data_IF_606900411322
#
_entry.id   IF_606900411322
#
_cell.length_a   1.000
_cell.length_b   1.000
_cell.length_c   1.000
_cell.angle_alpha   90.00
_cell.angle_beta   90.00
_cell.angle_gamma   90.00
#
_symmetry.space_group_name_H-M   'P 1'
#
loop_
_entity.id
_entity.type
_entity.pdbx_description
1 polymer ?
#
# COMPACT_ATOMS: atom_id res chain seq x y z
N UNK A 1 16.45 -13.74 12.15
CA UNK A 1 14.99 -12.98 11.31
C UNK A 1 14.23 -14.26 10.22
N UNK A 2 15.31 -14.92 9.35
CA UNK A 2 13.86 -15.74 7.99
C UNK A 2 12.85 -17.03 9.27
N UNK A 3 13.84 -17.53 10.36
CA UNK A 3 12.68 -18.38 11.02
C UNK A 3 11.19 -17.31 11.68
N UNK A 4 11.49 -16.55 11.96
CA UNK A 4 10.47 -15.35 12.62
C UNK A 4 9.86 -15.23 11.74
N UNK A 5 10.76 -14.71 10.16
CA UNK A 5 9.48 -14.26 8.99
C UNK A 5 8.75 -15.05 8.74
N UNK A 6 9.57 -16.66 8.80
CA UNK A 6 8.32 -17.54 8.32
C UNK A 6 7.17 -17.90 9.42
N UNK A 7 7.34 -17.75 10.43
CA UNK A 7 6.24 -17.92 11.35
C UNK A 7 5.67 -16.95 11.33
N UNK A 8 5.61 -15.40 11.07
CA UNK A 8 4.70 -14.07 10.43
C UNK A 8 3.89 -14.99 9.28
N UNK A 9 4.60 -15.81 8.26
CA UNK A 9 4.20 -15.69 6.78
C UNK A 9 2.90 -17.24 7.14
N UNK A 10 3.07 -17.72 8.03
CA UNK A 10 2.01 -18.67 8.22
C UNK A 10 1.34 -18.32 8.77
N UNK A 11 0.87 -17.27 10.09
CA UNK A 11 -0.10 -16.75 10.46
C UNK A 11 -1.04 -16.43 9.77
N UNK A 12 -0.44 -15.71 8.40
CA UNK A 12 -0.96 -14.87 7.42
C UNK A 12 -2.41 -15.50 7.52
N UNK A 13 -3.50 -14.81 7.00
CA UNK A 13 -4.89 -15.52 6.83
C UNK A 13 -4.73 -15.44 5.04
N UNK A 14 -3.88 -16.63 4.38
CA UNK A 14 -3.98 -16.36 2.92
C UNK A 14 -5.22 -16.65 2.02
N UNK A 15 -6.52 -17.05 2.60
CA UNK A 15 -7.63 -16.68 2.17
C UNK A 15 -8.42 -15.64 1.99
N UNK A 16 -8.33 -14.75 2.89
CA UNK A 16 -8.84 -13.27 2.99
C UNK A 16 -7.78 -12.46 2.10
N UNK A 17 -6.65 -12.49 2.46
CA UNK A 17 -5.61 -11.26 1.54
C UNK A 17 -5.99 -12.11 0.25
N UNK A 18 -5.61 -13.35 -0.29
CA UNK A 18 -6.24 -13.56 -1.41
C UNK A 18 -7.58 -12.73 -2.45
N UNK A 19 -8.70 -13.01 -1.30
CA UNK A 19 -9.57 -12.27 -1.60
C UNK A 19 -10.05 -11.00 -2.11
N UNK A 20 -9.08 -10.43 -1.06
CA UNK A 20 -8.65 -8.86 -1.09
C UNK A 20 -8.06 -8.26 -2.24
N UNK A 21 -7.13 -9.41 -2.43
CA UNK A 21 -6.06 -8.74 -3.96
C UNK A 21 -6.80 -9.17 -4.98
N UNK A 22 -7.32 -10.10 -5.36
CA UNK A 22 -8.50 -10.39 -6.53
C UNK A 22 -9.56 -9.09 -6.57
N UNK A 23 -9.92 -8.64 -5.53
CA UNK A 23 -11.28 -7.96 -5.52
C UNK A 23 -10.83 -6.70 -5.92
N UNK A 24 -9.81 -5.61 -5.61
CA UNK A 24 -8.73 -4.90 -5.98
C UNK A 24 -8.37 -5.15 -7.12
N UNK A 25 -7.55 -5.92 -7.87
CA UNK A 25 -7.15 -6.26 -9.22
C UNK A 25 -8.33 -6.30 -10.30
N UNK A 26 -9.79 -6.60 -10.10
CA UNK A 26 -10.73 -6.67 -10.64
C UNK A 26 -11.51 -5.75 -10.94
N UNK A 27 -11.61 -4.59 -9.52
CA UNK A 27 -12.55 -3.63 -9.45
C UNK A 27 -11.88 -2.46 -10.46
N UNK A 28 -9.75 -2.59 -9.91
CA UNK A 28 -9.19 -1.17 -10.79
C UNK A 28 -9.40 -1.62 -11.98
N UNK A 29 -9.04 -2.63 -12.86
CA UNK A 29 -9.09 -3.39 -13.90
C UNK A 29 -10.47 -2.91 -14.96
N UNK A 30 -11.33 -3.06 -14.37
CA UNK A 30 -12.61 -3.06 -14.74
C UNK A 30 -13.18 -1.56 -14.88
N UNK A 31 -12.76 -0.69 -13.94
CA UNK A 31 -12.90 0.75 -14.11
C UNK A 31 -11.84 1.20 -14.57
N UNK A 32 -10.44 0.79 -15.22
CA UNK A 32 -9.84 1.74 -16.08
C UNK A 32 -10.24 1.26 -17.65
N UNK A 33 -10.62 0.20 -17.46
CA UNK A 33 -11.45 -0.34 -19.00
C UNK A 33 -12.41 0.68 -19.44
N UNK A 34 -13.05 1.22 -18.46
CA UNK A 34 -14.69 1.64 -18.70
C UNK A 34 -14.15 3.24 -18.51
N UNK A 35 -13.41 4.15 -17.96
CA UNK A 35 -12.93 4.90 -18.21
C UNK A 35 -11.94 5.69 -19.45
N UNK A 36 -11.47 4.24 -20.07
CA UNK A 36 -10.42 4.70 -20.45
C UNK A 36 -11.40 4.80 -22.09
N UNK A 37 -12.77 3.95 -21.74
CA UNK A 37 -13.71 4.37 -23.31
C UNK A 37 -14.54 5.51 -23.05
N UNK A 38 -14.88 5.71 -21.49
CA UNK A 38 -15.81 6.98 -21.54
C UNK A 38 -14.51 8.10 -21.63
N UNK A 39 -13.44 8.56 -21.95
CA UNK A 39 -12.71 9.70 -22.28
C UNK A 39 -11.52 9.73 -23.17
N UNK A 40 -12.25 8.54 -24.11
CA UNK A 40 -11.37 8.48 -25.43
C UNK A 40 -10.92 9.25 -26.21
N UNK A 41 -12.86 10.67 -25.88
CA UNK A 41 -12.65 11.94 -26.95
C UNK A 41 -11.18 12.97 -26.41
N UNK A 42 -11.21 12.37 -25.08
CA UNK A 42 -9.87 13.71 -24.31
C UNK A 42 -8.85 13.59 -24.81
N UNK A 43 -8.55 11.83 -24.18
CA UNK A 43 -7.58 11.28 -24.01
C UNK A 43 -7.58 9.76 -25.29
N UNK A 44 -7.05 9.63 -25.85
CA UNK A 44 -6.73 8.60 -27.09
C UNK A 44 -6.32 7.55 -26.18
N UNK A 45 -6.90 6.42 -26.20
CA UNK A 45 -6.74 5.09 -26.10
C UNK A 45 -5.09 4.57 -26.11
N UNK A 46 -4.85 3.99 -24.88
CA UNK A 46 -3.20 3.76 -25.10
C UNK A 46 -2.94 2.93 -23.98
N UNK A 47 -1.81 1.98 -24.08
CA UNK A 47 -1.31 0.99 -22.72
C UNK A 47 -1.60 2.30 -21.54
N UNK A 48 -0.54 3.30 -21.64
CA UNK A 48 -0.99 4.62 -20.84
C UNK A 48 -1.53 4.61 -20.16
N UNK A 49 -3.00 5.51 -20.68
CA UNK A 49 -3.72 5.98 -20.12
C UNK A 49 -4.80 4.83 -19.86
N UNK A 50 -4.51 3.47 -20.35
CA UNK A 50 -5.53 2.53 -19.59
C UNK A 50 -4.73 1.42 -18.16
N UNK A 51 -3.44 2.38 -18.07
CA UNK A 51 -2.73 2.46 -16.78
C UNK A 51 -2.70 3.51 -15.64
N UNK A 52 -2.96 4.77 -16.26
CA UNK A 52 -3.72 5.70 -15.56
C UNK A 52 -4.70 5.73 -15.04
N UNK A 53 -5.82 5.32 -15.46
CA UNK A 53 -7.14 4.51 -15.33
C UNK A 53 -7.45 3.89 -14.11
N UNK A 54 -7.08 2.73 -14.64
CA UNK A 54 -6.64 1.30 -13.67
C UNK A 54 -6.08 1.93 -12.37
N UNK A 55 -5.09 2.55 -12.23
CA UNK A 55 -4.18 2.87 -11.10
C UNK A 55 -4.52 3.74 -10.45
N UNK A 56 -5.34 4.46 -10.51
CA UNK A 56 -5.81 5.75 -10.69
C UNK A 56 -6.65 5.36 -8.65
N UNK A 57 -7.98 4.77 -8.99
CA UNK A 57 -8.49 3.98 -7.96
C UNK A 57 -7.45 3.11 -7.02
N UNK A 58 -6.78 2.28 -7.90
CA UNK A 58 -5.86 1.20 -6.93
C UNK A 58 -5.03 2.28 -6.13
N UNK A 59 -4.30 3.29 -6.13
CA UNK A 59 -3.65 4.03 -5.82
C UNK A 59 -3.55 4.78 -4.37
N UNK A 60 -5.48 5.09 -4.99
CA UNK A 60 -5.96 6.59 -4.01
C UNK A 60 -6.58 5.88 -3.05
N UNK A 61 -7.41 4.75 -3.07
CA UNK A 61 -8.37 3.89 -2.39
C UNK A 61 -7.67 2.36 -1.37
N UNK A 62 -7.69 1.55 -2.55
CA UNK A 62 -7.49 0.19 -1.93
C UNK A 62 -6.13 0.02 -1.49
N UNK A 63 -5.37 0.46 -2.26
CA UNK A 63 -3.57 0.25 -1.67
C UNK A 63 -2.99 0.75 -0.59
N UNK A 64 -3.86 1.95 -0.08
CA UNK A 64 -3.54 2.67 1.34
C UNK A 64 -4.47 1.89 2.49
N UNK A 65 -6.19 1.59 1.74
CA UNK A 65 -6.72 0.93 2.53
C UNK A 65 -6.38 -0.42 3.41
N UNK A 66 -5.37 -1.18 2.45
CA UNK A 66 -5.14 -2.92 2.08
C UNK A 66 -4.18 -2.66 3.18
N UNK A 67 -3.11 -1.54 3.28
CA UNK A 67 -1.89 -1.42 4.26
C UNK A 67 -2.42 -1.54 6.10
N UNK A 68 -3.45 -0.73 6.51
CA UNK A 68 -4.38 -1.33 7.74
C UNK A 68 -5.07 -2.04 7.88
N UNK A 69 -6.12 -2.66 6.76
CA UNK A 69 -6.41 -4.07 7.18
C UNK A 69 -5.44 -5.37 7.46
N UNK A 70 -4.01 -5.15 6.72
CA UNK A 70 -2.58 -6.08 6.91
C UNK A 70 -2.52 -6.11 7.62
N UNK A 71 -1.75 -5.07 8.23
CA UNK A 71 -1.39 -4.53 9.44
C UNK A 71 -2.11 -4.82 10.96
N UNK A 72 -3.53 -4.65 10.66
CA UNK A 72 -4.67 -5.13 11.76
C UNK A 72 -4.46 -6.82 11.78
N UNK A 73 -4.53 -7.56 10.37
CA UNK A 73 -4.46 -9.17 10.40
C UNK A 73 -3.25 -9.83 10.80
N UNK A 74 -2.55 -8.81 10.56
CA UNK A 74 -0.72 -9.02 11.40
C UNK A 74 -0.74 -9.28 12.38
N UNK A 75 -1.58 -8.58 13.68
CA UNK A 75 -1.41 -8.23 14.80
C UNK A 75 -2.82 -9.17 15.71
N UNK A 76 -3.70 -9.68 14.41
CA UNK A 76 -4.91 -10.05 15.01
C UNK A 76 -4.74 -11.07 16.13
N UNK A 77 -3.95 -12.03 15.51
CA UNK A 77 -3.70 -13.38 16.30
C UNK A 77 -3.23 -12.81 17.89
N UNK A 78 -2.02 -12.16 18.45
CA UNK A 78 -1.98 -11.83 19.35
C UNK A 78 -2.60 -10.94 20.14
N UNK A 79 -3.47 -10.05 19.04
CA UNK A 79 -4.55 -9.42 20.76
C UNK A 79 -5.70 -10.31 20.50
N UNK A 80 -6.39 -11.36 19.90
CA UNK A 80 -7.37 -11.98 19.88
C UNK A 80 -7.09 -13.01 21.35
N UNK A 81 -6.05 -13.45 21.18
CA UNK A 81 -5.32 -14.38 22.22
C UNK A 81 -4.76 -14.45 23.17
N UNK A 82 -4.55 -12.82 23.48
CA UNK A 82 -3.39 -12.17 24.62
C UNK A 82 -2.17 -12.82 24.71
N UNK A 83 -1.73 -13.11 23.43
CA UNK A 83 -1.00 -14.37 23.01
C UNK A 83 0.90 -13.06 23.28
N UNK A 84 0.85 -11.87 22.69
CA UNK A 84 1.88 -10.92 23.21
C UNK A 84 2.87 -11.18 24.30
N UNK A 85 2.19 -12.30 24.95
CA UNK A 85 3.19 -12.18 26.56
C UNK A 85 3.62 -13.58 25.94
N UNK A 86 3.10 -14.61 25.61
CA UNK A 86 3.61 -15.90 25.41
C UNK A 86 4.88 -15.74 24.26
N UNK A 87 4.36 -15.17 23.58
CA UNK A 87 5.04 -14.34 22.47
C UNK A 87 6.97 -14.42 22.73
N UNK A 88 6.65 -12.89 23.55
CA UNK A 88 7.61 -12.40 24.62
C UNK A 88 8.20 -13.31 25.22
N UNK A 89 7.87 -14.42 25.81
CA UNK A 89 8.57 -15.27 27.07
C UNK A 89 9.62 -16.11 25.98
N UNK A 90 9.56 -16.44 24.67
CA UNK A 90 10.45 -16.75 23.78
C UNK A 90 11.17 -16.03 23.80
N UNK A 91 12.65 -16.49 23.62
CA UNK A 91 14.08 -16.34 23.60
C UNK A 91 14.32 -15.58 22.44
N UNK A 92 13.26 -14.56 21.52
CA UNK A 92 13.37 -13.90 20.55
C UNK A 92 13.72 -12.59 21.25
N UNK A 93 14.47 -11.70 20.21
CA UNK A 93 14.68 -10.39 20.57
C UNK A 93 13.20 -9.08 19.69
N UNK A 94 12.83 -8.44 20.74
CA UNK A 94 11.83 -7.63 20.52
C UNK A 94 12.13 -6.59 18.93
N UNK A 95 13.18 -6.65 18.65
CA UNK A 95 13.73 -6.12 17.91
C UNK A 95 13.68 -6.61 16.43
N UNK A 96 13.79 -8.18 16.25
CA UNK A 96 13.60 -8.81 15.86
C UNK A 96 12.43 -9.33 15.19
N UNK A 97 11.20 -9.20 16.39
CA UNK A 97 10.25 -9.47 16.05
C UNK A 97 9.32 -8.79 15.12
N UNK A 98 9.44 -7.07 15.57
CA UNK A 98 9.23 -5.69 15.00
C UNK A 98 9.38 -5.95 13.95
N UNK A 99 11.35 -5.82 13.02
CA UNK A 99 11.56 -6.17 11.98
C UNK A 99 10.88 -6.73 10.91
N UNK A 100 10.52 -8.57 11.80
CA UNK A 100 9.78 -9.58 10.87
C UNK A 100 8.04 -9.16 10.54
N UNK A 101 7.59 -8.13 11.24
CA UNK A 101 6.14 -7.96 11.19
C UNK A 101 6.35 -7.10 10.14
N UNK A 102 6.94 -6.26 10.51
CA UNK A 102 6.86 -4.96 9.43
C UNK A 102 7.26 -5.68 7.57
N UNK A 103 8.21 -6.48 7.98
CA UNK A 103 8.63 -7.44 6.52
C UNK A 103 7.23 -8.20 6.10
N UNK A 104 6.92 -8.45 6.57
CA UNK A 104 5.65 -9.43 6.78
C UNK A 104 4.66 -8.21 5.57
N UNK A 105 4.41 -6.97 6.58
CA UNK A 105 3.50 -6.27 5.39
C UNK A 105 3.68 -5.41 4.24
N UNK A 106 4.81 -5.28 4.46
CA UNK A 106 5.52 -4.91 3.05
C UNK A 106 5.96 -6.31 1.89
N UNK A 107 5.58 -7.21 2.64
CA UNK A 107 5.78 -8.40 1.52
C UNK A 107 4.40 -8.40 0.96
N UNK A 108 3.13 -8.37 1.88
CA UNK A 108 1.95 -8.54 1.30
C UNK A 108 1.47 -7.23 0.28
N UNK A 109 2.02 -6.18 0.51
CA UNK A 109 1.67 -4.92 -0.13
C UNK A 109 2.48 -5.29 -1.42
N UNK A 110 3.74 -5.69 -1.45
CA UNK A 110 4.27 -6.22 -2.80
C UNK A 110 3.27 -7.45 -3.95
N UNK A 111 2.74 -8.41 -2.98
CA UNK A 111 1.73 -9.11 -3.83
C UNK A 111 0.58 -8.29 -4.06
N UNK A 112 0.12 -7.40 -3.35
CA UNK A 112 -0.82 -6.52 -3.99
C UNK A 112 -0.58 -5.66 -5.61
N UNK A 113 0.36 -5.20 -5.09
CA UNK A 113 1.12 -4.32 -6.13
C UNK A 113 1.25 -5.25 -7.42
N UNK A 114 1.76 -6.84 -7.18
CA UNK A 114 1.93 -7.59 -8.83
C UNK A 114 0.63 -7.81 -8.61
N UNK A 115 0.00 -8.11 -8.36
CA UNK A 115 -1.79 -8.76 -8.88
C UNK A 115 -2.16 -7.72 -9.53
N UNK A 116 -2.01 -6.23 -9.07
CA UNK A 116 -3.00 -5.23 -10.02
C UNK A 116 -1.93 -5.02 -10.74
N UNK A 117 -1.02 -5.16 -11.39
CA UNK A 117 -0.04 -5.58 -13.01
C UNK A 117 -0.65 -6.49 -13.54
N UNK A 118 -0.76 -7.82 -12.72
CA UNK A 118 -1.10 -8.80 -13.46
C UNK A 118 -2.82 -8.63 -14.12
N UNK A 119 -3.70 -7.96 -13.58
CA UNK A 119 -4.58 -7.75 -14.25
C UNK A 119 -4.74 -6.74 -15.02
N UNK A 120 -4.18 -5.87 -14.75
CA UNK A 120 -3.94 -4.48 -15.90
C UNK A 120 -3.40 -4.99 -17.00
N UNK A 121 -2.42 -5.94 -16.91
CA UNK A 121 -1.59 -6.62 -18.38
C UNK A 121 -2.66 -7.50 -18.67
N UNK A 122 -3.83 -8.08 -17.89
CA UNK A 122 -4.69 -9.40 -18.85
C UNK A 122 -5.82 -7.90 -19.68
N UNK A 123 -6.26 -7.23 -18.59
CA UNK A 123 -7.16 -6.45 -19.02
C UNK A 123 -6.81 -5.56 -20.55
N UNK A 124 -5.53 -5.17 -20.77
CA UNK A 124 -4.89 -4.74 -21.65
C UNK A 124 -4.83 -5.92 -22.94
N UNK A 125 -4.74 -7.35 -22.52
CA UNK A 125 -4.47 -8.24 -23.78
C UNK A 125 -5.94 -8.64 -24.25
N UNK A 126 -7.12 -8.04 -23.53
CA UNK A 126 -8.14 -8.41 -23.75
C UNK A 126 -8.79 -7.03 -24.47
N UNK A 127 -8.17 -5.77 -24.22
CA UNK A 127 -9.04 -4.51 -25.45
C UNK A 127 -7.69 -4.43 -26.48
N UNK A 128 -6.72 -4.66 -26.34
CA UNK A 128 -6.12 -3.97 -27.05
C UNK A 128 -5.64 -2.99 -27.53
N UNK A 129 -5.68 -2.25 -26.60
CA UNK A 129 -5.24 -0.69 -26.85
C UNK A 129 -4.18 -0.62 -27.94
N UNK A 130 -3.82 0.47 -28.64
CA UNK A 130 -2.66 0.74 -29.57
C UNK A 130 -1.65 1.27 -29.08
N UNK A 131 -0.46 0.98 -29.76
CA UNK A 131 0.74 1.08 -29.58
C UNK A 131 1.29 0.15 -28.46
N UNK A 132 2.52 0.06 -27.97
CA UNK A 132 3.41 -1.19 -27.39
C UNK A 132 3.11 -0.68 -26.02
N UNK A 133 3.51 -1.70 -25.36
CA UNK A 133 3.38 -1.79 -23.51
C UNK A 133 5.02 -1.10 -23.09
N UNK A 134 4.42 0.11 -22.05
CA UNK A 134 5.85 1.32 -21.96
C UNK A 134 6.18 0.32 -20.92
N UNK A 135 7.36 -1.01 -21.06
CA UNK A 135 7.20 -2.04 -19.74
C UNK A 135 8.34 -1.28 -18.85
N UNK A 136 9.55 -0.30 -19.21
CA UNK A 136 10.45 0.62 -18.65
C UNK A 136 9.54 1.24 -17.39
N UNK A 137 8.44 2.18 -17.65
CA UNK A 137 7.71 3.08 -16.81
C UNK A 137 6.70 2.11 -16.05
N UNK A 138 6.68 1.38 -16.64
CA UNK A 138 5.33 0.32 -15.47
C UNK A 138 5.57 -0.26 -14.59
N UNK A 139 7.20 -0.47 -15.11
CA UNK A 139 7.98 -1.28 -13.66
C UNK A 139 8.68 -0.28 -13.04
N UNK A 140 9.11 0.93 -13.21
CA UNK A 140 9.00 1.75 -12.48
C UNK A 140 8.11 2.25 -11.63
N UNK A 141 6.78 2.23 -12.13
CA UNK A 141 5.78 3.07 -11.23
C UNK A 141 5.64 2.42 -10.30
N UNK A 142 5.45 0.67 -10.89
CA UNK A 142 5.30 -0.33 -9.85
C UNK A 142 5.87 -0.72 -8.52
N UNK A 143 7.69 -0.08 -8.63
CA UNK A 143 8.24 -0.04 -7.92
C UNK A 143 8.56 1.07 -6.60
N UNK A 144 7.97 2.42 -7.51
CA UNK A 144 7.71 3.51 -6.85
C UNK A 144 6.80 3.41 -5.81
N UNK A 145 5.78 3.45 -6.80
CA UNK A 145 4.29 3.13 -5.69
C UNK A 145 4.81 1.62 -4.19
N UNK A 146 5.33 0.73 -4.60
CA UNK A 146 5.85 0.19 -3.42
C UNK A 146 6.69 0.78 -2.56
N UNK A 147 6.99 1.43 -3.22
CA UNK A 147 8.49 2.09 -1.83
C UNK A 147 7.83 2.96 -1.14
N UNK A 148 6.89 3.92 -1.72
CA UNK A 148 6.01 5.46 -1.40
C UNK A 148 5.25 4.56 -0.89
N UNK A 149 4.42 3.58 -0.34
CA UNK A 149 3.60 3.14 0.39
C UNK A 149 4.30 2.79 2.21
N UNK A 150 5.74 2.84 1.99
CA UNK A 150 6.29 2.10 3.17
C UNK A 150 5.89 3.28 4.51
N UNK A 151 6.15 4.40 4.70
CA UNK A 151 5.70 5.30 6.17
C UNK A 151 4.38 4.77 6.35
N UNK A 152 3.38 4.89 5.22
CA UNK A 152 1.87 4.26 5.70
C UNK A 152 2.13 3.16 6.17
N UNK A 153 2.58 2.29 5.38
CA UNK A 153 2.82 0.61 6.42
C UNK A 153 3.66 0.48 8.12
N UNK A 154 4.37 1.63 7.95
CA UNK A 154 5.18 1.55 9.55
C UNK A 154 3.94 2.17 10.45
N UNK A 155 3.28 3.17 9.80
CA UNK A 155 2.55 3.86 11.16
C UNK A 155 0.72 2.99 10.96
N UNK A 156 0.98 2.27 10.08
CA UNK A 156 -0.45 1.18 10.37
C UNK A 156 0.05 0.03 11.33
N UNK A 157 1.51 -0.17 10.96
CA UNK A 157 1.64 -1.36 11.87
C UNK A 157 1.94 -0.62 13.38
N UNK A 158 2.55 0.66 13.46
CA UNK A 158 2.44 1.31 14.88
C UNK A 158 0.90 1.35 15.63
N UNK A 159 0.21 1.71 14.57
CA UNK A 159 -1.33 1.62 15.51
C UNK A 159 -1.80 0.63 15.86
N UNK A 160 -1.59 -0.58 14.69
CA UNK A 160 -2.44 -1.87 15.17
C UNK A 160 -1.72 -2.35 15.95
N UNK A 161 -0.50 -2.30 16.50
CA UNK A 161 0.02 -2.66 17.65
C UNK A 161 -0.33 -2.53 18.83
N UNK A 162 -0.65 -1.18 18.77
CA UNK A 162 -1.21 -0.53 20.20
C UNK A 162 -2.98 -0.43 20.38
N UNK A 163 -3.61 -0.61 19.21
CA UNK A 163 -5.01 -0.41 19.26
C UNK A 163 -5.72 -2.20 19.13
N UNK A 164 -6.49 -1.91 20.40
CA UNK A 164 -6.91 -3.27 20.78
C UNK A 164 -8.09 -3.67 20.02
N UNK A 165 -8.15 -4.65 19.02
CA UNK A 165 -9.55 -4.99 18.21
C UNK A 165 -9.19 -4.40 16.93
N UNK A 166 -9.58 -5.63 15.79
CA UNK A 166 -9.55 -5.53 14.54
C UNK A 166 -10.36 -4.05 14.26
N UNK A 167 -11.61 -4.13 14.26
CA UNK A 167 -12.60 -3.16 14.30
C UNK A 167 -12.27 -1.43 14.13
N UNK A 168 -11.60 -1.20 15.30
CA UNK A 168 -11.08 -0.02 15.42
C UNK A 168 -9.84 0.65 14.73
N UNK A 169 -8.62 -0.26 14.69
CA UNK A 169 -7.25 -0.20 13.36
C UNK A 169 -8.30 0.27 12.18
N UNK A 170 -8.98 -1.28 11.77
CA UNK A 170 -9.51 -1.06 10.32
C UNK A 170 -11.07 0.54 10.29
N UNK A 171 -11.65 0.90 11.29
CA UNK A 171 -11.99 2.33 11.50
C UNK A 171 -11.19 3.19 11.44
N UNK A 172 -10.46 3.39 12.09
CA UNK A 172 -9.24 4.66 11.80
C UNK A 172 -8.58 4.37 10.54
N UNK A 173 -8.27 3.64 9.72
CA UNK A 173 -7.59 3.29 8.46
C UNK A 173 -8.94 4.40 7.52
N UNK A 174 -9.93 3.25 7.74
CA UNK A 174 -10.85 3.86 6.89
C UNK A 174 -11.29 5.56 6.37
N UNK A 175 -11.18 5.62 7.71
CA UNK A 175 -11.25 7.51 8.08
C UNK A 175 -10.45 8.17 7.66
N UNK A 176 -9.27 7.46 7.41
CA UNK A 176 -8.45 8.42 6.41
C UNK A 176 -7.98 8.12 5.45
N UNK A 177 -8.43 7.21 4.85
CA UNK A 177 -8.21 6.72 3.17
C UNK A 177 -9.35 7.83 2.67
N UNK A 178 -10.39 8.40 3.06
CA UNK A 178 -11.83 9.25 2.26
C UNK A 178 -10.88 10.43 2.42
N UNK A 179 -10.15 11.03 3.18
CA UNK A 179 -9.57 12.27 3.08
C UNK A 179 -8.22 12.36 2.05
N UNK A 180 -7.86 11.02 2.17
CA UNK A 180 -6.78 11.10 0.74
C UNK A 180 -7.60 11.45 -1.12
N UNK A 181 -8.17 10.84 -0.62
CA UNK A 181 -9.06 11.83 -2.39
C UNK A 181 -8.78 13.20 -2.43
N UNK A 182 -8.62 14.01 -1.39
CA UNK A 182 -8.86 15.67 -1.29
C UNK A 182 -7.30 16.24 -1.27
N UNK A 183 -6.58 15.31 -0.67
CA UNK A 183 -5.50 15.57 -0.54
C UNK A 183 -4.36 15.61 -2.03
N UNK A 184 -4.81 14.31 -2.82
CA UNK A 184 -4.00 13.78 -3.82
C UNK A 184 -4.39 15.08 -4.77
N UNK A 185 -5.31 15.53 -4.72
CA UNK A 185 -5.81 17.17 -5.47
C UNK A 185 -4.27 18.35 -5.11
N UNK A 186 -3.87 18.01 -3.80
CA UNK A 186 -3.13 19.38 -3.79
C UNK A 186 -1.38 19.07 -4.58
N UNK A 187 -0.24 19.85 -4.13
CA UNK A 187 0.87 19.81 -4.86
C UNK A 187 1.38 18.47 -4.17
N UNK A 188 2.32 17.42 -4.91
CA UNK A 188 2.85 16.63 -4.37
C UNK A 188 3.33 16.52 -2.96
N UNK A 189 4.64 17.66 -2.74
CA UNK A 189 5.27 17.74 -1.77
C UNK A 189 4.52 18.25 -0.10
N UNK A 190 3.09 18.71 -0.71
CA UNK A 190 1.94 19.05 0.41
C UNK A 190 1.66 18.06 0.84
N UNK A 191 1.07 16.82 -0.29
CA UNK A 191 0.21 15.52 -0.26
C UNK A 191 1.38 14.78 0.57
N UNK A 192 2.28 14.56 0.02
CA UNK A 192 3.42 13.96 0.99
C UNK A 192 3.54 13.79 2.59
N UNK A 193 2.92 14.80 2.84
CA UNK A 193 3.28 14.76 4.35
C UNK A 193 2.32 13.81 5.50
N UNK A 194 1.29 13.71 4.46
CA UNK A 194 -0.24 12.95 4.38
C UNK A 194 0.47 11.65 3.90
N UNK A 195 0.18 10.31 4.67
CA UNK A 195 0.78 9.10 4.22
C UNK A 195 0.35 7.92 3.44
N UNK A 196 -1.58 8.70 3.12
CA UNK A 196 -2.32 7.75 1.97
C UNK A 196 -2.17 8.48 0.71
N UNK A 197 -1.32 9.71 0.58
CA UNK A 197 -1.49 10.28 -0.62
C UNK A 197 -0.26 9.83 -1.46
N UNK A 198 0.90 9.75 -0.82
CA UNK A 198 2.13 8.81 -1.85
C UNK A 198 2.39 7.92 -2.66
N UNK A 199 1.31 6.67 -2.66
CA UNK A 199 1.42 6.22 -3.80
C UNK A 199 0.46 6.83 -4.93
N UNK A 200 -0.37 7.25 -5.17
CA UNK A 200 -1.11 8.25 -6.19
C UNK A 200 -0.12 9.01 -6.84
N UNK A 201 1.17 9.44 -6.27
CA UNK A 201 1.92 10.82 -6.68
C UNK A 201 3.22 9.73 -7.61
N UNK A 202 3.58 8.58 -6.72
CA UNK A 202 4.38 7.84 -7.49
C UNK A 202 3.79 6.92 -7.77
N UNK A 203 2.85 6.58 -8.52
CA UNK A 203 2.13 5.50 -9.75
C UNK A 203 1.77 6.37 -10.93
N UNK A 204 1.81 7.49 -10.38
CA UNK A 204 0.98 8.84 -11.54
C UNK A 204 1.79 8.97 -12.86
N UNK A 205 1.79 8.34 -14.32
CA UNK A 205 2.63 8.47 -15.53
C UNK A 205 2.82 10.17 -15.69
N UNK A 206 3.68 10.38 -15.75
CA UNK A 206 4.27 11.91 -16.26
C UNK A 206 3.72 12.90 -17.81
N UNK A 207 3.73 12.07 -18.61
CA UNK A 207 3.47 11.43 -19.96
C UNK A 207 1.80 12.19 -20.10
N UNK A 208 1.24 12.84 -19.34
CA UNK A 208 0.06 13.50 -19.32
C UNK A 208 -0.11 15.00 -20.20
N UNK A 209 -0.76 15.52 -20.90
CA UNK A 209 -0.89 16.94 -21.20
C UNK A 209 -1.13 17.83 -20.34
N UNK A 210 -1.58 17.51 -19.28
CA UNK A 210 -2.01 17.98 -17.79
C UNK A 210 -0.70 18.47 -17.33
N UNK A 211 -0.03 19.41 -16.50
CA UNK A 211 1.16 19.52 -16.03
C UNK A 211 1.68 18.62 -14.58
N UNK A 212 2.21 17.79 -14.53
CA UNK A 212 1.95 17.31 -13.69
C UNK A 212 2.54 17.99 -12.16
N UNK A 213 1.41 18.00 -10.99
CA UNK A 213 2.00 18.52 -9.91
C UNK A 213 3.11 18.06 -8.59
N UNK A 214 4.18 17.33 -9.20
CA UNK A 214 5.01 16.09 -8.99
C UNK A 214 6.36 16.90 -9.30
N UNK A 215 6.80 16.76 -7.70
CA UNK A 215 8.44 17.20 -7.20
C UNK A 215 8.87 16.59 -6.97
N UNK A 216 9.54 15.48 -7.93
CA UNK A 216 10.54 14.39 -7.20
C UNK A 216 11.26 14.40 -5.83
N UNK A 217 12.13 15.44 -6.25
CA UNK A 217 13.53 15.43 -4.91
C UNK A 217 12.46 15.88 -3.38
N UNK A 218 11.74 17.08 -3.60
CA UNK A 218 11.17 17.68 -2.65
C UNK A 218 10.06 16.42 -1.96
N UNK A 219 9.47 15.50 -2.68
CA UNK A 219 8.56 14.37 -2.21
C UNK A 219 9.12 13.31 -1.76
N UNK A 220 10.28 12.93 -2.31
CA UNK A 220 11.24 11.56 -1.83
C UNK A 220 11.91 11.81 -0.73
N UNK A 221 12.06 13.17 -0.35
CA UNK A 221 13.13 13.20 0.63
C UNK A 221 11.71 13.48 2.10
N UNK A 222 10.20 13.67 2.00
CA UNK A 222 9.23 13.92 3.06
C UNK A 222 8.77 12.25 3.11
N UNK A 223 8.70 11.68 1.82
CA UNK A 223 8.41 9.80 2.03
C UNK A 223 9.67 9.60 2.82
N UNK A 224 11.18 9.48 2.86
CA UNK A 224 11.86 8.87 3.34
C UNK A 224 11.79 9.57 4.59
N UNK A 225 11.61 10.37 5.22
CA UNK A 225 11.49 11.49 6.31
C UNK A 225 10.34 10.61 7.21
N UNK A 226 9.28 10.83 6.60
CA UNK A 226 8.05 9.80 7.12
C UNK A 226 8.20 8.72 8.11
N UNK A 227 8.66 7.66 6.78
CA UNK A 227 9.08 6.61 6.87
C UNK A 227 9.93 6.15 7.91
N UNK A 228 10.99 7.01 8.14
CA UNK A 228 12.46 6.68 8.89
C UNK A 228 11.36 7.10 10.13
N UNK A 229 10.97 8.28 10.48
CA UNK A 229 9.92 8.84 11.43
C UNK A 229 9.14 7.42 12.50
N UNK A 230 8.46 6.93 11.18
CA UNK A 230 6.81 6.33 11.81
C UNK A 230 7.66 4.78 11.87
N UNK A 231 8.82 4.64 11.45
CA UNK A 231 9.29 3.32 11.75
C UNK A 231 9.98 3.56 13.16
N UNK A 232 11.09 4.54 12.76
CA UNK A 232 11.74 4.25 14.74
C UNK A 232 10.69 4.40 15.70
N UNK A 233 9.43 5.38 15.50
CA UNK A 233 8.39 5.42 16.44
C UNK A 233 7.97 4.61 16.98
N UNK A 234 7.42 3.56 15.77
CA UNK A 234 7.07 2.05 16.03
C UNK A 234 7.60 1.05 16.59
N UNK A 235 8.83 1.24 16.08
CA UNK A 235 9.87 0.04 16.77
C UNK A 235 9.84 0.66 18.58
N UNK A 236 10.67 2.04 18.68
CA UNK A 236 10.50 2.35 20.27
C UNK A 236 9.55 1.88 21.20
N UNK A 237 8.26 2.08 20.44
CA UNK A 237 6.91 1.88 21.18
C UNK A 237 6.57 0.74 21.26
N UNK A 238 7.34 -0.02 20.24
CA UNK A 238 6.92 -1.58 20.87
C UNK A 238 8.32 -2.67 21.41
N UNK A 239 9.39 -1.83 21.57
CA UNK A 239 10.57 -2.70 22.31
C UNK A 239 10.24 -1.67 23.80
N UNK A 240 10.02 -0.79 24.12
CA UNK A 240 9.67 -0.03 25.53
C UNK A 240 7.97 -0.85 26.22
N UNK A 241 7.27 -1.26 25.35
CA UNK A 241 5.77 -1.26 25.97
C UNK A 241 6.36 -2.59 26.66
N UNK A 242 5.18 -2.52 27.81
CA UNK A 242 5.35 -3.86 28.77
C UNK A 242 3.67 -4.40 28.33
N UNK A 243 4.16 -5.81 27.87
CA UNK A 243 2.80 -6.23 27.82
C UNK A 243 2.21 -6.97 28.57
N UNK A 244 0.66 -6.77 29.00
CA UNK A 244 0.58 -7.27 30.12
C UNK A 244 -0.70 -8.52 29.36
#
# INVERSE_FOLDING_TARGET
MLRLYSLEFVKVQWSVVFLLIVLDALINSGLGAIYMESFQEIFPPSWSELYRQSQTFHSLFFFPLYTGIFASLICYYEHKNKAWKQLLSLPVSKNSLYLAKFLMLITLMALVQIAFFVTFLITGWILQPPGEIPWSQLLMYGVLGWLSIFPLAALQLWISQKVTGFGKSLALNVSLVLPNLLVSGMVSYLAAWFPFAPPFFAMDPQDSPIPTRFHPLSFWMIVTFTFLLYLILGWQSFVKREWK
#
